data_IF_880817815726
#
_entry.id   IF_880817815726
#
_cell.length_a   1.000
_cell.length_b   1.000
_cell.length_c   1.000
_cell.angle_alpha   90.00
_cell.angle_beta   90.00
_cell.angle_gamma   90.00
#
_symmetry.space_group_name_H-M   'P 1'
#
loop_
_entity.id
_entity.type
_entity.pdbx_description
1 polymer ?
#
# COMPACT_ATOMS: atom_id res chain seq x y z
N UNK A 1 10.63 -2.68 10.19
CA UNK A 1 11.38 -2.97 9.06
C UNK A 1 9.84 -2.47 7.96
N UNK A 2 10.54 -2.40 6.97
CA UNK A 2 9.41 -1.78 5.86
C UNK A 2 9.30 -2.53 4.65
N UNK A 3 8.36 -2.45 3.82
CA UNK A 3 7.84 -2.78 2.72
C UNK A 3 7.08 -1.33 2.06
N UNK A 4 7.49 -1.96 0.81
CA UNK A 4 6.71 -1.44 -0.77
C UNK A 4 5.57 -1.98 -1.04
N UNK A 5 4.27 -1.87 -1.03
CA UNK A 5 3.48 -2.85 -1.08
C UNK A 5 2.39 -1.88 -3.02
N UNK A 6 1.94 -3.15 -3.60
CA UNK A 6 0.98 -2.56 -4.99
C UNK A 6 -0.22 -3.00 -4.03
N UNK A 7 -1.20 -2.40 -4.25
CA UNK A 7 -2.66 -2.64 -4.09
C UNK A 7 -3.71 -2.71 -5.43
N UNK A 8 -4.55 -3.26 -5.24
CA UNK A 8 -5.66 -3.67 -6.90
C UNK A 8 -6.78 -3.21 -6.59
N UNK A 9 -7.08 -2.31 -7.42
CA UNK A 9 -8.54 -1.37 -7.37
C UNK A 9 -9.31 -2.81 -8.59
N UNK A 10 -10.54 -3.25 -8.34
CA UNK A 10 -11.33 -3.64 -9.47
C UNK A 10 -12.12 -2.57 -10.38
N UNK A 11 -12.65 -1.74 -9.23
CA UNK A 11 -13.65 -0.57 -9.22
C UNK A 11 -12.74 0.66 -10.44
N UNK A 12 -11.89 0.78 -9.69
CA UNK A 12 -10.92 2.18 -10.54
C UNK A 12 -10.18 1.42 -11.81
N UNK A 13 -10.14 0.54 -11.67
CA UNK A 13 -9.03 -0.44 -12.50
C UNK A 13 -7.94 0.19 -12.68
N UNK A 14 -6.81 -0.14 -11.37
CA UNK A 14 -5.95 1.05 -11.18
C UNK A 14 -4.86 0.13 -10.08
N UNK A 15 -3.66 0.36 -10.15
CA UNK A 15 -2.81 -0.14 -9.08
C UNK A 15 -2.44 1.15 -8.45
N UNK A 16 -1.88 1.09 -6.51
CA UNK A 16 -1.83 1.68 -5.68
C UNK A 16 -0.75 1.18 -4.89
N UNK A 17 0.08 2.21 -5.08
CA UNK A 17 1.71 1.80 -4.53
C UNK A 17 2.12 2.69 -3.01
N UNK A 18 2.53 1.99 -1.75
CA UNK A 18 2.83 2.56 -1.15
C UNK A 18 3.97 1.96 -0.30
N UNK A 19 4.13 2.72 1.17
CA UNK A 19 5.06 1.84 2.21
C UNK A 19 3.98 1.97 3.07
N UNK A 20 5.02 0.47 4.18
CA UNK A 20 4.51 0.51 5.28
C UNK A 20 4.67 -0.18 5.92
N UNK A 21 5.22 -0.14 7.46
CA UNK A 21 5.77 -1.41 8.37
C UNK A 21 5.32 -2.56 8.81
N UNK A 22 3.55 -2.41 8.31
CA UNK A 22 3.22 -3.77 8.79
C UNK A 22 1.84 -3.52 7.20
N UNK A 23 1.45 -4.44 6.47
CA UNK A 23 0.82 -5.11 5.35
C UNK A 23 -0.34 -4.86 5.90
N UNK A 24 -0.57 -5.92 6.47
CA UNK A 24 -2.46 -6.13 7.32
C UNK A 24 -2.80 -4.95 7.64
N UNK A 25 -2.05 -4.57 8.80
CA UNK A 25 -3.11 -3.16 9.00
C UNK A 25 -3.37 -1.98 8.35
N UNK A 26 -2.19 -1.93 7.30
CA UNK A 26 -2.42 -1.02 5.93
C UNK A 26 -3.70 -1.29 5.14
N UNK A 27 -3.91 -2.60 5.00
CA UNK A 27 -4.60 -2.92 4.06
C UNK A 27 -6.14 -3.36 4.60
N UNK A 28 -6.34 -3.09 5.88
CA UNK A 28 -7.31 -2.56 6.98
C UNK A 28 -7.61 -1.55 7.14
N UNK A 29 -6.68 -0.43 6.87
CA UNK A 29 -6.92 1.22 7.09
C UNK A 29 -7.52 1.56 5.62
N UNK A 30 -6.93 1.47 4.39
CA UNK A 30 -7.16 1.30 2.87
C UNK A 30 -8.56 1.03 3.45
N UNK A 31 -9.45 -0.11 3.48
CA UNK A 31 -10.19 -0.89 3.16
C UNK A 31 -11.42 -0.12 4.31
N UNK A 32 -11.18 0.16 5.58
CA UNK A 32 -11.97 0.73 6.69
C UNK A 32 -12.45 1.89 6.02
N UNK A 33 -11.61 2.73 4.90
CA UNK A 33 -11.95 4.39 4.88
C UNK A 33 -11.59 5.40 5.67
N UNK A 34 -10.80 4.65 7.01
CA UNK A 34 -10.82 5.53 7.66
C UNK A 34 -9.69 7.03 7.64
N UNK A 35 -9.54 6.78 6.52
CA UNK A 35 -8.69 8.41 5.98
C UNK A 35 -9.78 8.88 4.74
N UNK A 36 -10.67 9.80 5.04
CA UNK A 36 -12.13 10.65 4.28
C UNK A 36 -11.90 10.74 3.41
N UNK A 37 -10.22 11.83 3.25
CA UNK A 37 -9.80 12.50 2.27
C UNK A 37 -8.78 12.09 1.57
N UNK A 38 -8.49 10.95 1.94
CA UNK A 38 -7.40 9.91 1.10
C UNK A 38 -7.99 10.00 -0.36
N UNK A 39 -7.20 10.04 -1.37
CA UNK A 39 -7.52 9.03 -2.83
C UNK A 39 -8.25 7.71 -2.53
N UNK A 40 -7.56 7.06 -1.49
CA UNK A 40 -7.77 5.29 -1.43
C UNK A 40 -9.27 5.28 -0.63
N UNK A 41 -9.49 6.33 -0.12
CA UNK A 41 -11.00 6.15 0.41
C UNK A 41 -12.01 5.74 -0.79
N UNK A 42 -11.71 6.73 -2.10
CA UNK A 42 -12.70 6.62 -2.96
C UNK A 42 -13.09 5.02 -3.74
N UNK A 43 -12.50 4.05 -3.11
CA UNK A 43 -12.02 2.78 -3.71
C UNK A 43 -12.24 2.16 -2.92
N UNK A 44 -13.32 1.09 -2.17
CA UNK A 44 -12.90 0.10 -1.49
C UNK A 44 -13.69 -1.46 -1.98
N UNK A 45 -13.56 -2.23 -2.20
CA UNK A 45 -11.85 -3.00 -1.38
C UNK A 45 -11.29 -3.06 -2.39
N UNK A 46 -9.73 -2.47 -1.65
CA UNK A 46 -8.44 -2.73 -2.23
C UNK A 46 -7.77 -4.16 -1.91
N UNK A 47 -7.01 -4.94 -3.03
CA UNK A 47 -6.69 -5.99 -2.99
C UNK A 47 -5.21 -6.23 -2.71
N UNK A 48 -4.61 -6.43 -2.04
CA UNK A 48 -2.96 -7.01 -2.24
C UNK A 48 -2.57 -7.12 -3.32
N UNK A 49 -2.17 -6.47 -3.66
CA UNK A 49 -1.34 -7.66 -5.22
C UNK A 49 0.17 -7.77 -5.02
N UNK A 50 0.83 -7.07 -4.44
CA UNK A 50 2.38 -7.57 -4.32
C UNK A 50 2.92 -6.61 -3.17
N UNK A 51 4.01 -6.87 -2.34
CA UNK A 51 4.77 -6.77 -1.09
C UNK A 51 6.02 -7.34 -1.15
N UNK A 52 6.99 -6.55 -1.07
CA UNK A 52 8.15 -7.08 -0.95
C UNK A 52 9.17 -6.10 0.40
N UNK A 53 9.75 -6.65 1.36
CA UNK A 53 10.50 -5.80 2.31
C UNK A 53 11.13 -4.59 1.20
N UNK A 54 11.20 -3.42 1.92
CA UNK A 54 12.05 -2.40 1.56
C UNK A 54 13.27 -2.70 1.41
N UNK A 55 13.71 -2.15 0.01
CA UNK A 55 15.28 -2.19 -0.30
C UNK A 55 15.62 -0.68 0.24
N UNK A 56 16.24 -0.61 1.25
CA UNK A 56 17.06 0.48 2.02
C UNK A 56 17.75 0.17 0.98
N UNK A 57 18.33 1.38 0.79
CA UNK A 57 19.87 1.41 -0.50
C UNK A 57 20.96 0.16 0.40
N UNK A 58 21.34 -0.54 -0.28
CA UNK A 58 22.85 -1.52 -0.51
C UNK A 58 23.46 -0.26 -0.13
N UNK A 59 23.80 0.34 1.26
CA UNK A 59 24.71 1.44 1.11
C UNK A 59 25.93 1.70 -0.17
N UNK A 60 25.46 2.13 -0.79
CA UNK A 60 26.49 2.99 -1.71
C UNK A 60 27.58 3.69 -0.63
N UNK A 61 28.30 2.82 -0.42
CA UNK A 61 29.70 3.30 -0.10
C UNK A 61 30.02 3.58 -1.24
N UNK A 62 30.22 5.07 -1.50
CA UNK A 62 30.83 6.00 -1.87
C UNK A 62 32.34 6.23 -1.52
#
# INVERSE_FOLDING_TARGET
MYFVYILWSDKLNRFYTGTTDNIETRLEQHNSGIYTDAFSAKDIPWKLFYVTPGIFPIDFEI
#
